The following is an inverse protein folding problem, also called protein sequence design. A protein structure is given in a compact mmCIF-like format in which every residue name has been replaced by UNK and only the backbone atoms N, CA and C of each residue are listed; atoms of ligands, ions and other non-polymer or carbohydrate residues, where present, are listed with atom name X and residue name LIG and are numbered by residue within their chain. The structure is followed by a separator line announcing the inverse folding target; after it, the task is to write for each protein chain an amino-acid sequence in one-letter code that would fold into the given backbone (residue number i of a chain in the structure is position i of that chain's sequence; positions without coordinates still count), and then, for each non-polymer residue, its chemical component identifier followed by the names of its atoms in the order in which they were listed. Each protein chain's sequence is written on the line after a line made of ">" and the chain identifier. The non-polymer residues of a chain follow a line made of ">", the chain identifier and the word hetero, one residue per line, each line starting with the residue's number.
data_IF_349432472854
#
_entry.id   IF_349432472854
#
_cell.length_a   1.000
_cell.length_b   1.000
_cell.length_c   1.000
_cell.angle_alpha   90.00
_cell.angle_beta   90.00
_cell.angle_gamma   90.00
#
_symmetry.space_group_name_H-M   'P 1'
#
loop_
_entity.id
_entity.type
_entity.pdbx_description
1 polymer ?
#
# COMPACT_ATOMS: atom_id res chain seq x y z
N UNK A 1 -18.51 -39.21 -10.14
CA UNK A 1 -18.11 -38.65 -8.86
C UNK A 1 -18.90 -36.95 -8.72
N UNK A 2 -19.63 -36.75 -7.92
CA UNK A 2 -20.14 -34.99 -7.67
C UNK A 2 -19.14 -34.46 -7.81
N UNK A 3 -19.29 -33.73 -8.12
CA UNK A 3 -18.64 -31.98 -7.82
C UNK A 3 -18.58 -31.56 -6.63
N UNK A 4 -17.90 -30.96 -5.68
CA UNK A 4 -17.97 -30.43 -4.31
C UNK A 4 -18.40 -29.17 -4.19
N UNK A 5 -19.26 -28.77 -4.08
CA UNK A 5 -20.39 -27.67 -3.78
C UNK A 5 -19.75 -26.13 -3.20
N UNK A 6 -19.04 -26.53 -2.11
CA UNK A 6 -18.52 -25.64 -1.10
C UNK A 6 -17.29 -23.86 -1.50
N UNK A 7 -17.03 -23.96 -2.56
CA UNK A 7 -16.28 -23.50 -2.89
C UNK A 7 -16.12 -21.72 -2.85
N UNK A 8 -17.98 -21.51 -2.81
CA UNK A 8 -18.12 -19.73 -2.99
C UNK A 8 -18.59 -18.52 -2.20
N UNK A 9 -18.22 -19.06 -0.97
CA UNK A 9 -18.52 -18.19 -0.18
C UNK A 9 -17.33 -18.01 0.86
N UNK A 10 -16.63 -17.60 0.73
CA UNK A 10 -15.01 -16.85 1.67
C UNK A 10 -14.81 -15.30 0.56
N UNK A 11 -16.10 -14.54 0.76
CA UNK A 11 -15.62 -13.00 -0.06
C UNK A 11 -16.29 -12.18 1.14
N UNK A 12 -15.63 -12.44 2.17
CA UNK A 12 -15.91 -11.03 3.37
C UNK A 12 -15.46 -9.77 2.56
N UNK A 13 -16.73 -9.04 2.82
CA UNK A 13 -15.85 -7.68 2.65
C UNK A 13 -15.34 -7.21 2.78
N UNK A 14 -13.82 -6.99 2.68
CA UNK A 14 -12.55 -5.74 3.19
C UNK A 14 -13.94 -4.86 3.93
N UNK A 15 -14.24 -4.44 4.36
CA UNK A 15 -14.34 -3.25 5.23
C UNK A 15 -12.98 -2.27 5.34
N UNK A 16 -12.82 -1.51 4.68
CA UNK A 16 -11.70 -0.38 4.37
C UNK A 16 -12.78 0.89 4.80
N UNK A 17 -12.50 1.20 5.81
CA UNK A 17 -12.65 2.56 6.26
C UNK A 17 -12.00 3.99 5.75
N UNK A 18 -12.78 4.88 5.12
CA UNK A 18 -11.80 5.78 4.62
C UNK A 18 -12.70 7.24 5.21
N UNK A 19 -11.34 7.81 5.45
CA UNK A 19 -11.98 9.13 6.26
C UNK A 19 -11.84 10.22 4.68
N UNK A 20 -12.82 10.90 4.57
CA UNK A 20 -12.96 11.84 3.26
C UNK A 20 -13.23 11.29 2.24
N UNK A 21 -14.46 10.82 1.20
CA UNK A 21 -14.98 10.96 0.04
C UNK A 21 -14.87 12.53 -1.00
N UNK A 22 -13.79 12.68 -1.36
CA UNK A 22 -14.07 14.25 -2.18
C UNK A 22 -15.03 13.26 -3.63
N UNK A 23 -16.22 13.72 -3.88
CA UNK A 23 -17.14 13.70 -4.80
C UNK A 23 -15.99 15.00 -5.78
N UNK A 24 -15.57 13.96 -7.08
CA UNK A 24 -15.48 14.70 -8.41
C UNK A 24 -16.08 13.88 -9.71
N UNK A 25 -16.90 14.02 -10.52
CA UNK A 25 -17.20 14.09 -11.57
C UNK A 25 -16.15 14.29 -12.11
N UNK A 26 -15.97 13.43 -14.03
CA UNK A 26 -14.99 13.57 -14.87
C UNK A 26 -14.23 12.32 -14.59
N UNK A 27 -14.22 11.44 -15.55
CA UNK A 27 -14.05 10.48 -16.60
C UNK A 27 -11.92 10.41 -16.36
N UNK A 28 -11.52 10.99 -15.78
CA UNK A 28 -9.64 10.69 -15.72
C UNK A 28 -9.38 10.73 -14.79
N UNK A 29 -9.04 9.31 -14.81
CA UNK A 29 -7.87 8.87 -13.74
C UNK A 29 -7.03 9.90 -13.63
N UNK A 30 -6.88 9.61 -11.62
CA UNK A 30 -6.59 10.79 -11.15
C UNK A 30 -5.10 10.90 -10.40
N UNK A 31 -4.54 9.93 -10.53
CA UNK A 31 -3.37 9.68 -9.69
C UNK A 31 -2.66 8.07 -9.93
N UNK A 32 -1.34 8.16 -8.87
CA UNK A 32 -0.94 6.93 -8.66
C UNK A 32 -0.93 6.52 -7.12
N UNK A 33 -1.30 5.00 -7.32
CA UNK A 33 -1.28 4.47 -5.98
C UNK A 33 0.62 3.91 -5.54
N UNK A 34 0.88 4.07 -4.39
CA UNK A 34 1.78 3.30 -3.81
C UNK A 34 1.45 2.64 -2.71
N UNK A 35 2.17 1.22 -3.00
CA UNK A 35 2.14 0.49 -1.89
C UNK A 35 3.15 -0.17 -1.56
N UNK A 36 3.61 0.07 -0.78
CA UNK A 36 4.70 -0.16 0.39
C UNK A 36 4.42 -1.15 1.25
N UNK A 37 5.45 -2.12 1.32
CA UNK A 37 5.30 -3.47 2.03
C UNK A 37 6.45 -4.21 1.97
N UNK A 38 6.95 -5.11 3.44
CA UNK A 38 7.60 -6.28 3.83
C UNK A 38 7.78 -7.22 2.35
N UNK A 39 6.10 -7.91 2.32
CA UNK A 39 6.22 -8.58 0.98
C UNK A 39 6.76 -10.06 1.74
N UNK A 40 6.72 -10.94 2.22
CA UNK A 40 7.60 -11.89 3.04
C UNK A 40 6.22 -12.63 3.79
N UNK A 41 5.94 -13.96 2.17
CA UNK A 41 6.16 -13.45 0.87
C UNK A 41 4.99 -12.74 0.61
N UNK A 42 5.25 -12.39 -0.84
CA UNK A 42 3.55 -11.42 -1.01
C UNK A 42 2.51 -12.57 -1.52
N UNK A 43 1.33 -12.20 -0.87
CA UNK A 43 0.06 -13.10 -1.18
C UNK A 43 -0.73 -12.67 -1.42
N UNK A 44 -2.24 -13.08 -2.09
CA UNK A 44 -3.31 -12.61 -2.83
C UNK A 44 -4.00 -11.61 -2.28
N UNK A 45 -4.29 -11.64 -0.82
CA UNK A 45 -4.50 -10.28 -0.02
C UNK A 45 -4.11 -9.13 -0.41
N UNK A 46 -2.74 -8.96 -0.50
CA UNK A 46 -1.77 -7.98 -1.32
C UNK A 46 -2.63 -7.14 -2.13
N UNK A 47 -2.55 -8.26 -3.34
CA UNK A 47 -3.02 -8.02 -4.77
C UNK A 47 -4.11 -7.48 -4.88
N UNK A 48 -5.17 -7.88 -4.10
CA UNK A 48 -6.74 -7.66 -3.68
C UNK A 48 -6.67 -6.18 -2.90
N UNK A 49 -5.57 -5.75 -2.09
CA UNK A 49 -5.89 -4.64 -1.37
C UNK A 49 -5.07 -3.80 -2.48
N UNK A 50 -4.40 -3.98 -3.43
CA UNK A 50 -3.87 -2.85 -4.27
C UNK A 50 -4.61 -2.67 -5.78
N UNK A 51 -5.68 -4.07 -6.13
CA UNK A 51 -6.63 -3.39 -7.39
C UNK A 51 -8.05 -3.09 -6.49
N UNK A 52 -8.22 -3.02 -5.55
CA UNK A 52 -9.57 -2.75 -5.00
C UNK A 52 -8.93 -0.93 -4.34
N UNK A 53 -8.11 -0.84 -4.48
CA UNK A 53 -7.24 0.14 -3.84
C UNK A 53 -7.20 1.34 -5.20
N UNK A 54 -6.99 0.68 -6.47
CA UNK A 54 -6.93 1.03 -7.71
C UNK A 54 -8.16 1.51 -8.60
N UNK A 55 -9.04 0.24 -7.94
CA UNK A 55 -9.97 0.60 -8.89
C UNK A 55 -11.39 1.66 -7.83
N UNK A 56 -11.46 1.60 -6.81
CA UNK A 56 -12.56 2.97 -5.86
C UNK A 56 -11.17 4.16 -6.05
N UNK A 57 -10.44 4.17 -5.89
CA UNK A 57 -10.19 5.29 -6.14
C UNK A 57 -9.34 5.75 -7.34
N UNK A 58 -9.76 5.10 -8.30
CA UNK A 58 -9.42 5.35 -10.10
C UNK A 58 -8.48 5.72 -10.58
N UNK A 59 -7.06 4.54 -10.14
CA UNK A 59 -5.84 4.97 -9.99
C UNK A 59 -5.38 4.63 -11.26
N UNK A 60 -4.45 5.28 -12.07
CA UNK A 60 -3.83 5.01 -13.00
C UNK A 60 -3.15 3.80 -12.93
N UNK A 61 -2.31 3.25 -11.84
CA UNK A 61 -1.41 1.83 -11.93
C UNK A 61 -1.00 1.98 -10.43
N UNK A 62 -0.64 1.10 -9.52
CA UNK A 62 -0.33 0.71 -8.38
C UNK A 62 1.33 0.47 -8.46
N UNK A 63 2.18 1.51 -7.63
CA UNK A 63 3.58 1.07 -7.52
C UNK A 63 3.96 0.30 -6.22
N UNK A 64 4.00 -0.85 -6.42
CA UNK A 64 4.59 -1.81 -5.30
C UNK A 64 6.18 -1.48 -5.07
N UNK A 65 6.09 -1.26 -3.79
CA UNK A 65 7.60 -1.01 -3.48
C UNK A 65 7.90 -2.16 -1.84
N UNK A 66 8.64 -3.01 -2.75
CA UNK A 66 9.33 -3.90 -1.54
C UNK A 66 10.48 -3.56 -1.15
N UNK A 67 9.94 -3.37 0.80
CA UNK A 67 10.94 -2.54 1.62
C UNK A 67 12.52 -3.91 1.49
N UNK A 68 13.36 -3.23 1.64
CA UNK A 68 14.93 -3.44 2.25
C UNK A 68 14.84 -4.15 3.49
N UNK A 69 15.09 -3.11 4.08
CA UNK A 69 15.04 -3.41 5.94
C UNK A 69 14.14 -2.23 6.45
N UNK A 70 12.89 -3.14 6.85
CA UNK A 70 12.13 -1.88 7.75
C UNK A 70 12.84 -1.70 9.27
N UNK A 71 12.80 -0.54 9.13
CA UNK A 71 13.34 0.15 10.24
C UNK A 71 12.78 -0.52 11.63
N UNK A 72 11.52 -0.79 11.79
CA UNK A 72 10.61 -1.03 12.44
C UNK A 72 9.93 -2.56 12.70
N UNK A 73 11.34 -3.57 12.14
CA UNK A 73 10.85 -5.12 12.37
C UNK A 73 11.91 -5.17 12.21
N UNK A 74 12.01 -6.84 13.07
CA UNK A 74 13.28 -7.99 12.92
C UNK A 74 13.50 -8.52 11.40
N UNK A 75 14.39 -9.02 11.25
CA UNK A 75 15.10 -8.70 9.58
C UNK A 75 14.21 -10.15 9.24
N UNK A 76 13.51 -9.93 7.93
CA UNK A 76 12.88 -10.56 6.98
C UNK A 76 13.60 -12.09 6.78
N UNK A 77 13.12 -13.43 7.51
CA UNK A 77 13.55 -14.35 7.24
C UNK A 77 14.22 -14.35 5.20
N UNK A 78 13.06 -13.75 4.52
CA UNK A 78 13.79 -14.17 3.26
C UNK A 78 14.11 -12.89 2.62
N UNK A 79 15.31 -12.98 2.42
CA UNK A 79 15.94 -11.67 1.97
C UNK A 79 15.58 -10.88 0.53
N UNK A 80 16.11 -9.69 0.36
CA UNK A 80 15.53 -8.52 -0.12
C UNK A 80 15.34 -8.51 -1.60
N UNK A 81 16.28 -9.33 -2.41
CA UNK A 81 15.88 -9.95 -3.45
C UNK A 81 14.95 -10.93 -4.14
N UNK A 82 15.15 -12.17 -3.08
CA UNK A 82 13.84 -12.80 -3.26
C UNK A 82 13.03 -12.97 -3.22
N UNK A 83 12.39 -11.95 -2.28
CA UNK A 83 11.18 -10.65 -1.95
C UNK A 83 10.93 -10.19 -3.13
N UNK A 84 11.92 -9.15 -3.47
CA UNK A 84 11.28 -8.59 -4.85
C UNK A 84 10.86 -9.58 -6.21
N UNK A 85 11.92 -10.31 -6.18
CA UNK A 85 11.66 -11.69 -7.16
C UNK A 85 10.43 -12.44 -7.21
N UNK A 86 9.90 -12.52 -6.20
CA UNK A 86 8.21 -12.63 -5.74
C UNK A 86 7.60 -12.05 -6.06
N UNK A 87 7.62 -10.73 -5.82
CA UNK A 87 6.76 -9.56 -6.20
C UNK A 87 6.39 -9.47 -7.60
N UNK A 88 8.01 -9.37 -8.10
CA UNK A 88 7.86 -9.28 -9.45
C UNK A 88 6.68 -10.34 -10.26
N UNK A 89 6.59 -11.77 -10.16
CA UNK A 89 6.34 -12.74 -10.04
C UNK A 89 4.75 -12.68 -10.16
N UNK A 90 4.29 -12.38 -8.93
CA UNK A 90 3.00 -11.87 -8.61
C UNK A 90 2.09 -11.32 -9.30
N UNK A 91 2.84 -9.94 -9.38
CA UNK A 91 2.17 -8.35 -9.96
C UNK A 91 2.07 -8.70 -11.44
N UNK A 92 3.05 -9.97 -12.24
CA UNK A 92 3.48 -9.46 -13.55
C UNK A 92 2.17 -9.74 -14.60
N UNK A 93 1.02 -10.53 -14.21
CA UNK A 93 -0.39 -10.67 -14.88
C UNK A 93 -1.66 -9.75 -14.82
N UNK A 94 -1.29 -8.23 -14.05
CA UNK A 94 -1.58 -7.31 -13.89
C UNK A 94 -1.18 -5.94 -14.73
N UNK A 95 -1.32 -5.40 -15.75
CA UNK A 95 -1.33 -4.19 -16.30
C UNK A 95 -1.30 -3.10 -15.79
N UNK A 96 -1.36 -2.97 -14.76
CA UNK A 96 -2.33 -1.75 -13.91
C UNK A 96 -1.01 -1.68 -12.75
N UNK A 97 -0.44 -2.83 -12.27
CA UNK A 97 0.97 -3.13 -11.74
C UNK A 97 2.29 -2.55 -12.14
N UNK A 98 2.57 -1.99 -11.04
CA UNK A 98 4.30 -1.50 -11.58
C UNK A 98 5.35 -2.16 -10.12
N UNK A 99 6.25 -2.18 -10.19
CA UNK A 99 7.47 -3.06 -9.11
C UNK A 99 8.42 -1.64 -9.44
N UNK A 100 8.83 -1.19 -7.61
CA UNK A 100 9.63 -0.39 -7.69
C UNK A 100 10.69 -1.11 -7.17
N UNK A 101 11.91 -0.90 -7.43
CA UNK A 101 13.34 -1.60 -7.17
C UNK A 101 14.21 -0.82 -6.34
N UNK A 102 13.16 0.66 -6.01
CA UNK A 102 14.28 1.56 -5.54
C UNK A 102 14.70 1.74 -3.99
N UNK A 103 13.68 0.89 -3.05
CA UNK A 103 14.04 0.26 -1.65
C UNK A 103 15.32 -0.68 -2.20
N UNK A 104 15.20 -1.84 -2.50
CA UNK A 104 15.50 -2.71 -2.64
C UNK A 104 17.53 -2.81 -3.05
N UNK A 105 17.92 -1.64 -3.72
CA UNK A 105 18.66 -0.83 -4.12
C UNK A 105 19.58 0.07 -3.60
N UNK A 106 18.63 0.10 -1.82
CA UNK A 106 19.28 0.96 -1.07
C UNK A 106 20.08 0.48 -0.02
N UNK A 107 21.28 0.49 0.35
CA UNK A 107 22.49 -0.07 0.95
C UNK A 107 21.81 0.07 2.46
N UNK A 108 21.51 1.43 2.96
CA UNK A 108 20.70 1.88 4.57
C UNK A 108 19.32 1.33 4.80
N UNK A 109 19.00 1.88 5.94
CA UNK A 109 17.45 1.68 6.20
C UNK A 109 16.54 2.59 5.35
N UNK A 110 15.22 1.42 5.16
CA UNK A 110 14.27 2.08 4.07
C UNK A 110 13.22 3.41 4.73
N UNK A 111 13.25 5.07 4.37
CA UNK A 111 12.61 5.71 5.31
C UNK A 111 11.45 5.61 4.05
N UNK A 112 10.30 5.69 4.44
CA UNK A 112 8.94 6.05 3.72
C UNK A 112 9.33 7.21 2.61
N UNK A 113 9.63 8.10 3.60
CA UNK A 113 9.86 9.91 3.35
C UNK A 113 10.55 10.07 2.34
N UNK A 114 11.84 9.28 2.18
CA UNK A 114 12.56 9.46 1.12
C UNK A 114 12.54 8.45 -0.15
N UNK A 115 11.72 7.57 0.27
CA UNK A 115 11.27 6.62 -0.96
C UNK A 115 10.37 7.24 -1.97
N UNK A 116 9.51 8.65 -1.41
CA UNK A 116 8.43 9.02 -1.64
C UNK A 116 8.52 10.10 -2.70
N UNK A 117 9.71 10.85 -2.20
CA UNK A 117 10.03 12.03 -2.65
C UNK A 117 10.67 11.57 -3.87
N UNK A 118 11.85 10.33 -3.80
CA UNK A 118 12.37 9.91 -5.13
C UNK A 118 11.39 9.36 -6.00
N UNK A 119 10.21 8.35 -5.56
CA UNK A 119 9.17 8.46 -6.79
C UNK A 119 8.38 9.26 -7.35
N UNK A 120 7.95 10.69 -6.33
CA UNK A 120 7.52 11.98 -6.84
C UNK A 120 8.55 12.68 -8.03
N UNK A 121 9.61 12.48 -7.74
CA UNK A 121 10.88 12.83 -8.85
C UNK A 121 11.01 11.90 -10.25
N UNK A 122 10.61 11.10 -9.90
CA UNK A 122 10.30 9.80 -11.23
C UNK A 122 9.24 10.20 -11.81
N UNK A 123 8.13 10.06 -10.88
CA UNK A 123 6.78 10.72 -11.62
C UNK A 123 6.29 11.92 -11.39
N UNK A 124 7.40 12.29 -12.17
CA UNK A 124 7.09 14.41 -11.98
C UNK A 124 5.53 14.75 -12.48
N UNK A 125 5.09 13.78 -13.88
CA UNK A 125 3.96 14.50 -14.25
C UNK A 125 2.36 14.07 -13.82
N UNK A 126 3.23 13.49 -12.40
CA UNK A 126 1.78 13.14 -11.62
C UNK A 126 1.47 13.83 -10.59
N UNK A 127 0.38 14.46 -10.40
CA UNK A 127 0.16 14.89 -9.00
C UNK A 127 -0.41 14.79 -8.01
N UNK A 128 -1.13 13.59 -8.31
CA UNK A 128 -1.46 13.18 -7.03
C UNK A 128 -1.05 11.72 -6.99
N UNK A 129 -0.66 11.32 -5.42
CA UNK A 129 -0.13 10.16 -5.32
C UNK A 129 -0.61 9.84 -3.74
N UNK A 130 -1.20 8.66 -3.75
CA UNK A 130 -1.99 7.56 -2.67
C UNK A 130 -0.94 6.49 -1.77
N UNK A 131 -0.75 7.05 -0.50
CA UNK A 131 0.33 5.85 -0.17
C UNK A 131 -0.77 4.86 0.78
N UNK A 132 -0.81 3.13 -0.09
CA UNK A 132 -1.53 2.13 0.74
C UNK A 132 -0.87 1.98 2.43
N UNK A 133 -1.60 1.83 3.05
CA UNK A 133 -0.75 1.07 4.29
C UNK A 133 -1.82 0.25 4.91
N UNK A 134 -1.25 -0.74 5.70
CA UNK A 134 -2.14 -1.55 6.61
C UNK A 134 -2.84 -0.62 8.20
N UNK A 135 -3.59 -0.72 8.76
CA UNK A 135 -4.09 -0.36 9.73
C UNK A 135 -2.91 -0.47 11.36
N UNK A 136 -2.18 -1.65 10.96
CA UNK A 136 -1.17 -1.63 11.93
C UNK A 136 -0.03 -0.53 11.99
N UNK A 137 0.50 -0.93 10.47
CA UNK A 137 1.56 0.74 10.20
C UNK A 137 1.15 2.09 10.32
N UNK A 138 -0.31 2.30 10.80
CA UNK A 138 -1.03 3.20 10.29
C UNK A 138 -0.57 4.10 12.08
N UNK A 139 -1.12 3.17 12.68
CA UNK A 139 -1.37 3.26 13.92
C UNK A 139 0.25 3.35 14.29
N UNK A 140 1.25 2.89 14.26
CA UNK A 140 2.51 3.45 14.24
C UNK A 140 3.24 4.32 13.47
N UNK A 141 2.32 5.29 12.96
CA UNK A 141 2.73 6.05 12.07
C UNK A 141 3.83 7.35 12.74
N UNK A 142 3.06 7.53 13.67
CA UNK A 142 3.90 8.78 14.45
C UNK A 142 5.19 8.72 14.64
N UNK A 143 5.85 7.46 14.50
CA UNK A 143 6.78 6.92 14.67
C UNK A 143 7.88 7.49 13.51
N UNK A 144 6.95 7.28 12.07
CA UNK A 144 8.06 7.66 11.69
C UNK A 144 8.70 8.70 11.16
N UNK A 145 10.06 8.69 11.07
CA UNK A 145 10.92 9.88 10.12
C UNK A 145 10.01 10.94 9.54
N UNK A 146 10.19 12.30 9.49
CA UNK A 146 9.29 13.33 9.18
C UNK A 146 8.37 13.33 8.84
N UNK A 147 6.91 12.22 9.45
CA UNK A 147 5.93 12.62 8.96
C UNK A 147 4.72 13.51 8.94
N UNK A 148 4.92 14.57 9.47
CA UNK A 148 4.37 15.92 8.60
C UNK A 148 4.63 16.02 7.27
N UNK A 149 5.48 16.28 7.12
CA UNK A 149 6.37 16.26 5.73
C UNK A 149 5.61 15.12 4.79
N UNK A 150 5.75 14.21 5.33
CA UNK A 150 5.22 12.94 4.65
C UNK A 150 3.55 13.13 4.34
N UNK A 151 2.85 13.61 5.75
CA UNK A 151 1.45 13.88 5.04
C UNK A 151 1.00 14.90 3.97
N UNK A 152 1.54 16.18 4.24
CA UNK A 152 1.94 17.19 2.57
C UNK A 152 2.92 16.44 1.46
N UNK A 153 3.14 14.98 1.52
CA UNK A 153 3.41 14.62 -0.23
C UNK A 153 2.04 13.41 -0.90
N UNK A 154 1.52 13.16 0.49
CA UNK A 154 0.86 12.00 -0.38
C UNK A 154 -0.15 12.05 0.42
N UNK A 155 -1.73 11.41 0.24
CA UNK A 155 -2.82 11.11 0.52
C UNK A 155 -2.58 9.79 0.98
N UNK A 156 -2.81 9.49 2.64
CA UNK A 156 -2.49 8.44 3.53
C UNK A 156 -4.07 7.05 2.72
N UNK A 157 -3.85 6.24 2.83
CA UNK A 157 -5.07 5.06 2.10
C UNK A 157 -4.78 3.98 2.91
N UNK A 158 -5.72 4.05 4.35
CA UNK A 158 -5.53 3.03 5.40
C UNK A 158 -6.31 1.55 5.35
N UNK A 159 -5.76 0.25 5.33
CA UNK A 159 -6.34 -0.59 4.67
C UNK A 159 -6.92 -1.85 6.09
N UNK A 160 -7.61 -2.39 6.47
CA UNK A 160 -8.51 -3.22 7.65
C UNK A 160 -7.83 -4.65 6.86
N UNK A 161 -6.96 -5.42 7.36
CA UNK A 161 -6.55 -6.86 7.29
C UNK A 161 -8.30 -7.81 8.30
N UNK A 162 -8.88 -8.34 7.19
CA UNK A 162 -10.25 -9.03 7.87
C UNK A 162 -9.20 -10.01 9.28
N UNK A 163 -9.77 -10.15 10.12
CA UNK A 163 -9.29 -10.70 11.62
C UNK A 163 -8.38 -9.82 12.38
N UNK A 164 -7.79 -8.59 12.33
CA UNK A 164 -7.11 -7.69 13.14
C UNK A 164 -8.74 -6.96 13.67
N UNK A 165 -8.79 -7.25 15.07
CA UNK A 165 -9.78 -6.33 16.18
C UNK A 165 -8.69 -5.55 16.82
N UNK A 166 -8.63 -4.31 16.48
CA UNK A 166 -8.44 -3.09 16.68
C UNK A 166 -9.71 -2.06 16.75
N UNK A 167 -9.83 -2.12 18.39
CA UNK A 167 -11.28 -0.56 18.63
C UNK A 167 -10.39 0.53 17.35
N UNK A 168 -11.35 1.02 17.07
CA UNK A 168 -11.52 2.36 16.34
C UNK A 168 -11.77 3.79 17.16
N UNK A 169 -11.83 3.89 18.06
CA UNK A 169 -11.82 4.51 19.29
C UNK A 169 -11.25 5.54 19.07
N UNK A 170 -10.46 6.36 18.16
CA UNK A 170 -9.68 7.23 18.74
C UNK A 170 -10.35 8.98 17.97
N UNK A 171 -10.56 9.41 18.41
CA UNK A 171 -11.48 10.83 18.60
C UNK A 171 -10.50 11.49 17.29
N UNK A 172 -10.98 12.64 16.26
CA UNK A 172 -10.47 13.09 15.42
C UNK A 172 -10.29 14.50 16.48
N UNK A 173 -9.13 14.95 16.83
CA UNK A 173 -9.08 16.45 17.46
C UNK A 173 -8.50 17.29 16.37
N UNK A 174 -9.76 18.06 15.75
CA UNK A 174 -9.71 18.99 14.67
C UNK A 174 -8.77 19.94 15.87
N UNK A 175 -7.68 20.67 15.47
CA UNK A 175 -7.34 21.85 15.76
C UNK A 175 -7.60 23.11 14.56
N UNK A 176 -8.26 24.25 15.40
CA UNK A 176 -8.42 25.10 14.88
C UNK A 176 -7.28 26.21 14.32
#
# INVERSE_FOLDING_TARGET
>A
MPAVPWAWNLLLPINISFTEMVKSESSKKTGVGIFGGTFNPIHLGHLIIAENSREKLNLKKIIFVPSCYPPHKKTPEIGASHRYQMAKLAISPNPYFVLSAIEVKRKNKSYTIDTIRALKKLYSKEKNFYFILGLDAYLAINTWKDIEKLAGLVKFVVVKRPGYQGDTSCQVATSS
#
